data_IF_552425236223
#
_entry.id   IF_552425236223
#
_cell.length_a   1.000
_cell.length_b   1.000
_cell.length_c   1.000
_cell.angle_alpha   90.00
_cell.angle_beta   90.00
_cell.angle_gamma   90.00
#
_symmetry.space_group_name_H-M   'P 1'
#
loop_
_entity.id
_entity.type
_entity.pdbx_description
1 polymer ?
#
# COMPACT_ATOMS: atom_id res chain seq x y z
N UNK A 1 63.50 24.99 -28.98
CA UNK A 1 63.43 23.80 -28.74
C UNK A 1 61.82 23.50 -28.10
N UNK A 2 61.94 22.18 -28.63
CA UNK A 2 60.61 21.16 -27.83
C UNK A 2 58.59 21.47 -28.71
N UNK A 3 58.50 20.38 -29.45
CA UNK A 3 57.36 20.34 -29.99
C UNK A 3 56.10 20.10 -28.81
N UNK A 4 54.80 19.98 -29.11
CA UNK A 4 53.72 19.75 -28.61
C UNK A 4 53.37 18.03 -28.93
N UNK A 5 52.98 17.28 -27.47
CA UNK A 5 52.74 15.89 -28.12
C UNK A 5 51.50 15.75 -27.45
N UNK A 6 50.32 15.26 -28.56
CA UNK A 6 49.08 14.60 -28.91
C UNK A 6 48.95 13.82 -27.68
N UNK A 7 47.95 13.60 -26.84
CA UNK A 7 46.94 12.35 -26.78
C UNK A 7 45.67 12.29 -27.18
N UNK A 8 46.03 10.69 -28.29
CA UNK A 8 44.63 10.60 -28.89
C UNK A 8 43.94 9.54 -27.85
N UNK A 9 42.18 9.31 -27.23
CA UNK A 9 41.61 8.17 -27.46
C UNK A 9 39.95 8.57 -27.55
N UNK A 10 39.72 8.24 -28.56
CA UNK A 10 38.28 7.56 -29.20
C UNK A 10 36.93 7.90 -28.12
N UNK A 11 35.94 8.28 -29.01
CA UNK A 11 34.81 8.10 -28.61
C UNK A 11 34.54 6.20 -28.35
N UNK A 12 33.48 6.08 -27.16
CA UNK A 12 32.44 4.74 -27.26
C UNK A 12 31.42 4.73 -27.55
N UNK A 13 30.99 5.29 -28.79
CA UNK A 13 29.59 4.81 -28.48
C UNK A 13 28.68 3.11 -28.44
N UNK A 14 28.66 2.59 -27.20
CA UNK A 14 28.51 1.52 -26.65
C UNK A 14 26.82 1.85 -27.07
N UNK A 15 26.24 0.43 -28.16
CA UNK A 15 25.13 0.22 -28.32
C UNK A 15 24.74 -0.82 -27.66
N UNK A 16 23.91 -0.89 -26.86
CA UNK A 16 23.84 -2.34 -26.48
C UNK A 16 22.36 -2.73 -27.05
N UNK A 17 22.22 -3.60 -27.85
CA UNK A 17 21.24 -4.41 -28.58
C UNK A 17 20.83 -5.56 -27.01
N UNK A 18 19.62 -4.74 -26.42
CA UNK A 18 19.35 -6.17 -26.24
C UNK A 18 18.07 -6.53 -26.53
N UNK A 19 18.32 -7.89 -27.41
CA UNK A 19 17.27 -8.14 -28.36
C UNK A 19 16.13 -8.53 -27.34
N UNK A 20 15.23 -8.79 -28.30
CA UNK A 20 13.77 -9.17 -27.97
C UNK A 20 13.10 -10.85 -28.31
N UNK A 21 13.97 -11.13 -26.84
CA UNK A 21 13.60 -12.31 -26.81
C UNK A 21 12.30 -12.73 -25.54
N UNK A 22 11.38 -12.70 -26.23
CA UNK A 22 10.76 -14.33 -24.96
C UNK A 22 10.29 -13.91 -23.67
N UNK A 23 9.60 -12.74 -23.16
CA UNK A 23 8.58 -12.93 -22.04
C UNK A 23 7.37 -14.05 -22.57
N UNK A 24 7.49 -14.93 -22.34
CA UNK A 24 6.42 -16.19 -22.83
C UNK A 24 5.37 -15.93 -21.36
N UNK A 25 4.22 -15.78 -22.37
CA UNK A 25 3.55 -15.53 -21.02
C UNK A 25 3.19 -17.09 -20.01
N UNK A 26 3.15 -16.35 -19.13
CA UNK A 26 2.58 -16.75 -17.75
C UNK A 26 1.16 -17.05 -18.02
N UNK A 27 0.90 -18.11 -18.55
CA UNK A 27 -0.79 -18.69 -18.14
C UNK A 27 -0.85 -18.78 -16.45
N UNK A 28 -1.76 -17.57 -16.13
CA UNK A 28 -2.02 -17.91 -14.90
C UNK A 28 -2.98 -19.46 -14.73
N UNK A 29 -2.58 -20.19 -13.98
CA UNK A 29 -3.40 -21.46 -13.40
C UNK A 29 -4.69 -21.04 -13.06
N UNK A 30 -5.72 -21.28 -13.73
CA UNK A 30 -7.27 -21.17 -13.15
C UNK A 30 -6.98 -21.50 -11.77
N UNK A 31 -7.04 -20.86 -10.74
CA UNK A 31 -7.60 -21.54 -9.56
C UNK A 31 -8.65 -21.80 -9.32
N UNK A 32 -8.91 -23.27 -9.18
CA UNK A 32 -10.19 -24.39 -9.08
C UNK A 32 -9.35 -25.05 -7.98
N UNK A 33 -9.33 -24.73 -6.79
CA UNK A 33 -9.38 -25.29 -5.57
C UNK A 33 -9.91 -25.19 -4.58
N UNK A 34 -11.47 -25.63 -4.31
CA UNK A 34 -12.44 -25.40 -3.30
C UNK A 34 -12.45 -27.01 -2.49
N UNK A 35 -11.38 -26.48 -1.83
CA UNK A 35 -11.54 -27.58 -0.50
C UNK A 35 -11.63 -27.17 0.29
N UNK A 36 -12.85 -27.93 1.02
CA UNK A 36 -13.69 -27.44 2.10
C UNK A 36 -12.81 -26.98 3.32
N UNK A 37 -12.00 -26.06 3.91
CA UNK A 37 -11.40 -25.95 5.07
C UNK A 37 -12.17 -25.25 5.96
N UNK A 38 -12.50 -26.23 6.86
CA UNK A 38 -13.49 -25.67 8.28
C UNK A 38 -12.47 -24.81 9.06
N UNK A 39 -12.24 -23.95 8.44
CA UNK A 39 -11.40 -22.91 9.11
C UNK A 39 -12.08 -21.40 8.88
N UNK A 40 -12.27 -20.55 9.98
CA UNK A 40 -12.95 -19.39 10.16
C UNK A 40 -12.00 -18.88 9.30
N UNK A 41 -12.23 -18.25 7.71
CA UNK A 41 -11.60 -17.10 6.68
C UNK A 41 -10.98 -15.89 7.52
N UNK A 42 -9.84 -15.49 7.61
CA UNK A 42 -9.30 -14.48 8.26
C UNK A 42 -9.44 -13.09 7.81
N UNK A 43 -10.59 -13.51 6.25
CA UNK A 43 -11.12 -12.20 5.70
C UNK A 43 -12.32 -11.86 6.02
N UNK A 44 -13.01 -12.94 6.92
CA UNK A 44 -14.31 -12.68 7.50
C UNK A 44 -14.25 -12.15 8.88
N UNK A 45 -13.22 -12.60 9.56
CA UNK A 45 -12.65 -11.92 10.61
C UNK A 45 -12.28 -10.06 10.85
N UNK A 46 -11.56 -10.04 9.39
CA UNK A 46 -11.24 -8.55 9.11
C UNK A 46 -12.39 -7.89 8.61
N UNK A 47 -13.22 -7.94 7.93
CA UNK A 47 -14.70 -7.87 7.96
C UNK A 47 -16.26 -7.54 8.68
N UNK A 48 -15.81 -8.47 9.71
CA UNK A 48 -16.74 -8.37 10.76
C UNK A 48 -17.03 -6.63 11.33
N UNK A 49 -18.22 -6.42 11.37
CA UNK A 49 -18.51 -5.45 12.49
C UNK A 49 -18.52 -4.97 13.16
N UNK A 50 -18.13 -5.67 14.50
CA UNK A 50 -17.51 -5.04 15.82
C UNK A 50 -15.50 -4.78 15.36
N UNK A 51 -15.13 -5.51 14.84
CA UNK A 51 -13.63 -5.77 14.35
C UNK A 51 -13.92 -3.98 13.53
N UNK A 52 -13.96 -3.96 12.22
CA UNK A 52 -14.40 -2.47 11.52
C UNK A 52 -14.53 -1.38 12.65
N UNK A 53 -15.61 -1.41 13.37
CA UNK A 53 -15.77 -0.35 14.67
C UNK A 53 -14.66 0.04 15.41
N UNK A 54 -13.95 -1.80 16.15
CA UNK A 54 -12.90 -1.29 16.94
C UNK A 54 -11.91 -0.55 16.18
N UNK A 55 -11.57 -1.01 14.52
CA UNK A 55 -10.35 -0.29 14.17
C UNK A 55 -10.87 1.47 14.04
N UNK A 56 -11.83 1.70 13.48
CA UNK A 56 -12.53 2.87 13.37
C UNK A 56 -12.36 3.96 14.91
N UNK A 57 -12.84 2.97 15.74
CA UNK A 57 -12.26 4.16 17.22
C UNK A 57 -10.96 4.08 17.31
N UNK A 58 -9.86 3.21 17.25
CA UNK A 58 -9.17 3.19 17.22
C UNK A 58 -7.63 4.14 16.56
N UNK A 59 -8.13 4.46 15.51
CA UNK A 59 -7.81 5.33 14.57
C UNK A 59 -8.13 6.49 14.59
N UNK A 60 -9.56 7.19 15.22
CA UNK A 60 -9.99 8.04 15.84
C UNK A 60 -9.09 8.55 16.86
N UNK A 61 -8.81 7.67 17.80
CA UNK A 61 -8.07 7.53 19.14
C UNK A 61 -6.63 7.89 18.92
N UNK A 62 -6.14 7.48 17.71
CA UNK A 62 -5.01 7.76 17.49
C UNK A 62 -4.75 9.31 16.76
N UNK A 63 -5.84 10.06 15.80
CA UNK A 63 -5.75 11.41 15.74
C UNK A 63 -4.84 11.06 14.39
N UNK A 64 -4.06 11.90 13.82
CA UNK A 64 -3.33 12.14 12.74
C UNK A 64 -4.07 12.82 11.52
N UNK A 65 -3.06 13.63 10.60
CA UNK A 65 -3.40 14.23 9.69
C UNK A 65 -4.15 13.63 8.52
N UNK A 66 -4.97 14.26 7.67
CA UNK A 66 -5.72 13.68 6.53
C UNK A 66 -4.93 13.17 5.55
N UNK A 67 -5.06 12.38 4.87
CA UNK A 67 -4.88 11.26 3.43
C UNK A 67 -4.41 12.49 2.43
N UNK A 68 -4.44 11.78 0.95
CA UNK A 68 -4.45 12.43 0.15
C UNK A 68 -6.09 12.66 -0.18
N UNK A 69 -7.17 12.37 0.16
CA UNK A 69 -8.17 12.86 -0.16
C UNK A 69 -9.08 13.75 0.87
N UNK A 70 -7.85 14.80 1.35
CA UNK A 70 -8.50 15.11 3.08
C UNK A 70 -9.58 15.08 4.15
N UNK A 71 -9.52 13.49 3.51
CA UNK A 71 -10.63 13.59 4.60
C UNK A 71 -10.09 13.31 6.07
N UNK A 72 -10.44 13.68 7.25
CA UNK A 72 -10.46 13.80 8.72
C UNK A 72 -10.87 12.87 9.60
N UNK A 73 -10.01 12.46 10.66
CA UNK A 73 -10.47 11.25 11.30
C UNK A 73 -11.77 11.44 11.84
N UNK A 74 -12.71 12.33 12.03
CA UNK A 74 -13.65 12.79 12.47
C UNK A 74 -15.09 12.66 11.54
N UNK A 75 -14.06 12.82 10.03
CA UNK A 75 -15.77 12.39 9.06
C UNK A 75 -15.95 10.84 8.81
N UNK A 76 -14.65 9.91 9.68
CA UNK A 76 -14.25 8.57 9.08
C UNK A 76 -16.00 7.97 9.47
N UNK A 77 -16.64 8.42 11.24
CA UNK A 77 -17.25 7.46 11.25
C UNK A 77 -18.68 7.49 10.17
N UNK A 78 -19.03 8.86 9.85
CA UNK A 78 -19.92 8.86 8.93
C UNK A 78 -19.74 8.33 7.15
N UNK A 79 -18.91 8.62 7.29
CA UNK A 79 -18.29 7.97 5.61
C UNK A 79 -18.45 6.22 5.72
N UNK A 80 -17.71 5.98 6.85
CA UNK A 80 -17.83 4.58 6.78
C UNK A 80 -18.90 3.74 7.07
N UNK A 81 -20.66 4.43 7.88
CA UNK A 81 -21.69 4.35 7.87
C UNK A 81 -22.64 3.99 6.65
N UNK A 82 -22.23 4.74 5.75
CA UNK A 82 -22.60 5.08 4.22
C UNK A 82 -21.97 4.41 3.41
N UNK A 83 -20.82 3.56 3.59
CA UNK A 83 -19.76 3.32 2.73
C UNK A 83 -19.48 1.77 2.72
N UNK A 84 -19.88 0.97 4.34
CA UNK A 84 -19.32 0.08 4.83
C UNK A 84 -19.79 -1.24 4.04
N UNK A 85 -21.32 -1.56 3.17
CA UNK A 85 -21.15 -2.73 2.61
C UNK A 85 -20.76 -2.73 1.56
N UNK A 86 -20.31 -1.87 0.56
CA UNK A 86 -19.47 -1.77 -0.24
C UNK A 86 -17.86 -2.15 -0.23
N UNK A 87 -17.73 -1.76 1.12
CA UNK A 87 -16.03 -1.57 1.41
C UNK A 87 -16.15 -2.82 1.86
N UNK A 88 -17.04 -3.87 2.26
CA UNK A 88 -17.19 -5.23 2.96
C UNK A 88 -16.48 -6.25 1.46
N UNK A 89 -18.03 -5.96 0.77
CA UNK A 89 -17.56 -6.67 -0.67
C UNK A 89 -15.98 -6.66 -1.42
N UNK A 90 -15.93 -5.14 -1.14
CA UNK A 90 -14.53 -5.13 -1.82
C UNK A 90 -13.19 -5.61 -1.30
N UNK A 91 -13.56 -5.93 -0.24
CA UNK A 91 -12.45 -6.52 0.94
C UNK A 91 -12.65 -7.81 0.69
N UNK A 92 -13.87 -8.44 0.84
CA UNK A 92 -14.10 -10.17 0.54
C UNK A 92 -13.92 -10.88 -0.73
N UNK A 93 -14.04 -9.77 -1.98
CA UNK A 93 -13.67 -10.35 -3.38
C UNK A 93 -12.11 -10.04 -3.43
N UNK A 94 -11.55 -9.15 -3.15
CA UNK A 94 -10.07 -8.73 -3.33
C UNK A 94 -9.46 -7.40 -3.57
N UNK A 95 -11.17 -6.63 -4.71
CA UNK A 95 -11.47 -5.86 -5.70
C UNK A 95 -10.75 -4.21 -4.49
N UNK A 96 -10.53 -4.24 -3.32
CA UNK A 96 -10.07 -3.04 -2.84
C UNK A 96 -8.74 -2.56 -3.03
N UNK A 97 -8.72 -1.35 -3.45
CA UNK A 97 -7.77 -0.40 -4.20
C UNK A 97 -7.53 0.52 -3.38
N UNK A 98 -6.55 0.46 -1.94
CA UNK A 98 -6.13 1.89 -1.45
C UNK A 98 -5.44 2.95 -2.23
N UNK A 99 -5.60 3.85 -1.86
CA UNK A 99 -5.44 5.02 -2.31
C UNK A 99 -4.00 5.56 -1.80
N UNK A 100 -3.14 6.07 -2.57
CA UNK A 100 -1.62 6.75 -2.74
C UNK A 100 -1.63 7.44 -1.38
N UNK A 101 -0.21 7.08 -0.82
CA UNK A 101 -0.64 7.92 0.57
C UNK A 101 0.37 9.25 0.39
N UNK A 102 -0.02 10.27 1.14
CA UNK A 102 0.24 11.23 0.98
C UNK A 102 1.58 11.50 1.54
N UNK A 103 2.73 12.16 0.96
CA UNK A 103 4.13 12.28 1.37
C UNK A 103 4.34 13.92 2.11
N UNK A 104 4.85 13.50 3.44
CA UNK A 104 5.21 14.75 4.08
C UNK A 104 6.82 14.27 4.81
N UNK A 105 7.40 15.52 4.60
CA UNK A 105 9.15 15.55 5.27
C UNK A 105 8.98 16.16 6.41
N UNK A 106 9.25 15.47 7.36
CA UNK A 106 9.43 16.35 9.18
C UNK A 106 10.77 16.40 9.29
N UNK A 107 11.33 17.01 9.76
CA UNK A 107 12.93 17.98 10.22
C UNK A 107 12.98 16.65 11.47
N UNK A 108 14.14 16.10 11.56
CA UNK A 108 14.65 15.28 12.88
C UNK A 108 15.56 16.43 13.27
N UNK A 109 16.40 15.87 14.33
CA UNK A 109 17.53 16.51 15.37
C UNK A 109 18.56 17.10 14.70
N UNK A 110 18.97 15.95 13.93
CA UNK A 110 19.87 15.93 13.41
C UNK A 110 20.03 16.75 12.05
N UNK A 111 19.00 18.01 11.84
CA UNK A 111 18.90 18.26 10.20
C UNK A 111 18.49 17.71 9.25
N UNK A 112 18.48 16.16 9.24
CA UNK A 112 18.34 15.32 7.71
C UNK A 112 16.52 15.82 7.72
N UNK A 113 15.84 14.96 7.08
CA UNK A 113 13.84 15.09 6.68
C UNK A 113 14.00 13.66 7.08
N UNK A 114 12.99 13.16 7.76
CA UNK A 114 11.95 11.88 7.54
C UNK A 114 11.04 11.79 6.16
N UNK A 115 11.08 11.34 5.26
CA UNK A 115 9.74 11.21 4.47
C UNK A 115 8.91 10.43 4.76
N UNK A 116 7.86 10.63 6.00
CA UNK A 116 6.45 10.24 6.07
C UNK A 116 5.44 9.72 4.70
N UNK A 117 5.08 8.51 4.73
CA UNK A 117 3.35 8.54 4.19
C UNK A 117 2.35 8.32 4.94
N UNK A 118 1.51 9.31 4.60
CA UNK A 118 0.50 9.00 5.47
C UNK A 118 -1.06 8.40 4.63
N UNK A 119 -1.18 7.61 4.80
CA UNK A 119 -2.61 6.81 4.40
C UNK A 119 -4.07 7.77 4.50
N UNK A 120 -5.08 7.46 3.77
CA UNK A 120 -6.02 8.33 3.75
C UNK A 120 -6.69 6.95 5.16
N UNK A 121 -7.76 7.82 5.62
CA UNK A 121 -8.38 7.69 6.87
C UNK A 121 -9.12 6.29 6.78
N UNK A 122 -9.31 6.00 5.56
CA UNK A 122 -10.24 4.86 5.61
C UNK A 122 -9.20 3.53 5.08
N UNK A 123 -8.52 4.09 4.47
CA UNK A 123 -7.16 2.54 4.33
C UNK A 123 -6.44 2.55 5.62
N UNK A 124 -6.01 3.80 6.70
CA UNK A 124 -6.05 3.56 7.91
C UNK A 124 -6.62 2.48 8.81
N UNK A 125 -7.81 2.91 8.50
CA UNK A 125 -8.73 1.74 9.70
C UNK A 125 -8.99 0.35 8.93
N UNK A 126 -9.08 0.05 7.65
CA UNK A 126 -8.78 -1.44 7.26
C UNK A 126 -7.27 -1.82 7.51
N UNK A 127 -6.07 -1.51 7.09
CA UNK A 127 -5.37 -1.47 8.03
C UNK A 127 -5.16 -1.97 9.33
N UNK A 128 -5.82 -0.89 10.02
CA UNK A 128 -5.77 -1.12 11.45
C UNK A 128 -6.88 -2.82 11.88
N UNK A 129 -7.97 -2.73 11.27
CA UNK A 129 -8.46 -4.30 10.95
C UNK A 129 -7.71 -5.42 10.77
N UNK A 130 -6.82 -5.18 9.97
CA UNK A 130 -6.11 -6.36 9.54
C UNK A 130 -5.20 -6.93 10.86
N UNK A 131 -4.78 -5.61 11.13
CA UNK A 131 -3.72 -5.76 12.08
C UNK A 131 -4.12 -6.24 14.03
N UNK A 132 -5.77 -5.90 13.96
CA UNK A 132 -6.04 -6.81 14.98
C UNK A 132 -6.12 -7.71 15.16
N UNK A 133 -6.09 -8.73 13.54
CA UNK A 133 -6.84 -10.08 13.64
C UNK A 133 -5.27 -10.85 13.38
N UNK A 134 -4.78 -10.13 12.69
CA UNK A 134 -3.11 -10.97 11.99
C UNK A 134 -2.12 -10.36 13.34
N UNK A 135 -2.04 -9.54 14.33
CA UNK A 135 -1.33 -8.95 15.10
C UNK A 135 -0.82 -9.77 16.43
N UNK A 136 -1.48 -10.75 16.76
CA UNK A 136 -1.06 -11.96 17.44
C UNK A 136 -1.09 -13.17 16.72
N UNK A 137 -1.26 -13.37 15.78
CA UNK A 137 -0.67 -14.53 14.79
C UNK A 137 0.44 -14.47 14.13
N UNK A 138 1.07 -13.39 14.36
CA UNK A 138 2.42 -12.60 13.98
C UNK A 138 3.65 -12.71 15.25
#
# INVERSE_FOLDING_TARGET
MQRPQKTSQDGCLQRDKLETEEYARVCSPAVKEVGQQDGIDLIDKVIDSNNLFRACKKVKANKGAPGIDGMTVDELFGHVSKYLPHLKRKLKDGSYKPLPVKRVEIPKADGTKRKLGIPCVRDRMVQQAIYQVIGGII
#
